data_IF_000902080295
#
_entry.id   IF_000902080295
#
_cell.length_a   1.000
_cell.length_b   1.000
_cell.length_c   1.000
_cell.angle_alpha   90.00
_cell.angle_beta   90.00
_cell.angle_gamma   90.00
#
_symmetry.space_group_name_H-M   'P 1'
#
loop_
_entity.id
_entity.type
_entity.pdbx_description
1 polymer ?
#
# COMPACT_ATOMS: atom_id res chain seq x y z
N UNK A 1 0.56 16.83 10.98
CA UNK A 1 0.48 16.48 9.87
C UNK A 1 1.70 15.76 9.18
N UNK A 2 1.12 14.75 8.17
CA UNK A 2 2.16 14.03 7.51
C UNK A 2 1.85 13.76 6.24
N UNK A 3 2.94 14.09 5.43
CA UNK A 3 2.79 13.98 3.88
C UNK A 3 3.31 12.31 3.39
N UNK A 4 2.24 11.76 2.60
CA UNK A 4 2.45 10.64 2.15
C UNK A 4 2.87 10.81 0.21
N UNK A 5 3.57 11.03 -0.76
CA UNK A 5 3.67 10.66 -1.81
C UNK A 5 2.67 9.69 -2.47
N UNK A 6 1.40 10.45 -3.10
CA UNK A 6 0.02 9.70 -3.58
C UNK A 6 0.79 9.13 -4.78
N UNK A 7 1.69 9.00 -5.25
CA UNK A 7 2.00 8.21 -6.75
C UNK A 7 1.89 6.56 -6.44
N UNK A 8 1.12 6.16 -6.92
CA UNK A 8 0.94 4.80 -7.00
C UNK A 8 0.02 4.05 -5.84
N UNK A 9 -0.34 4.81 -5.29
CA UNK A 9 -1.51 4.98 -4.08
C UNK A 9 -3.27 4.03 -4.93
N UNK A 10 -3.38 3.76 -5.72
CA UNK A 10 -4.29 3.61 -6.44
C UNK A 10 -3.86 2.49 -7.41
N UNK A 11 -2.68 1.75 -7.47
CA UNK A 11 -2.17 0.45 -8.06
C UNK A 11 -1.89 -0.36 -7.14
N UNK A 12 -2.12 -0.52 -5.91
CA UNK A 12 -1.42 -1.35 -4.62
C UNK A 12 -2.76 -1.43 -4.01
N UNK A 13 -2.65 -2.47 -3.36
CA UNK A 13 -3.06 -2.67 -2.14
C UNK A 13 -2.76 -2.35 -0.66
N UNK A 14 -4.11 -2.31 -0.13
CA UNK A 14 -3.93 -1.30 1.18
C UNK A 14 -3.41 -2.23 1.91
N UNK A 15 -3.74 -3.45 1.98
CA UNK A 15 -3.55 -5.02 3.10
C UNK A 15 -2.12 -5.13 2.49
N UNK A 16 -1.88 -5.83 1.64
CA UNK A 16 -0.74 -6.63 1.20
C UNK A 16 0.67 -6.25 0.46
N UNK A 17 0.38 -5.10 0.14
CA UNK A 17 1.17 -3.92 -0.73
C UNK A 17 1.21 -4.00 -2.31
N UNK A 18 0.52 -5.14 -2.70
CA UNK A 18 0.75 -6.28 -4.09
C UNK A 18 0.04 -5.20 -5.54
N UNK A 19 0.85 -4.75 -6.26
CA UNK A 19 0.48 -4.22 -6.97
C UNK A 19 -0.77 -5.01 -7.99
N UNK A 20 -1.59 -4.27 -8.05
CA UNK A 20 -2.87 -4.71 -8.98
C UNK A 20 -2.96 -3.62 -10.14
N UNK A 21 -2.45 -4.02 -11.18
CA UNK A 21 -2.50 -2.71 -12.61
C UNK A 21 -4.23 -2.53 -12.69
N UNK A 22 -4.46 -1.20 -12.93
CA UNK A 22 -5.91 -1.00 -13.47
C UNK A 22 -5.81 0.16 -13.67
N UNK A 23 -6.80 0.31 -14.84
CA UNK A 23 -7.18 1.53 -15.53
C UNK A 23 -8.02 2.59 -14.70
N UNK A 24 -8.25 3.88 -15.01
CA UNK A 24 -8.52 5.02 -13.93
C UNK A 24 -10.35 4.33 -14.17
N UNK A 25 -10.68 3.89 -15.07
CA UNK A 25 -12.72 3.46 -15.00
C UNK A 25 -12.58 2.06 -14.58
N UNK A 26 -11.37 1.22 -14.11
CA UNK A 26 -11.90 0.03 -13.31
C UNK A 26 -11.72 0.90 -11.48
N UNK A 27 -12.61 1.08 -11.11
CA UNK A 27 -13.41 1.81 -9.76
C UNK A 27 -13.43 0.48 -8.73
N UNK A 28 -13.48 -0.63 -8.95
CA UNK A 28 -13.12 -1.92 -7.97
C UNK A 28 -11.90 -2.57 -7.60
N UNK A 29 -11.25 -2.43 -6.86
CA UNK A 29 -10.16 -3.28 -6.22
C UNK A 29 -10.48 -4.72 -6.16
N UNK A 30 -10.03 -5.79 -6.61
CA UNK A 30 -9.89 -6.74 -6.07
C UNK A 30 -8.39 -7.65 -6.35
N UNK A 31 -7.95 -8.37 -5.25
CA UNK A 31 -6.93 -8.31 -4.90
C UNK A 31 -6.62 -9.71 -5.10
N UNK A 32 -5.65 -10.22 -6.05
CA UNK A 32 -5.28 -11.62 -5.90
C UNK A 32 -4.14 -12.07 -5.18
N UNK A 33 -3.65 -11.21 -4.60
CA UNK A 33 -2.40 -12.11 -3.52
C UNK A 33 -3.34 -12.55 -2.13
N UNK A 34 -4.10 -11.44 -1.66
CA UNK A 34 -4.67 -11.20 0.10
C UNK A 34 -6.40 -11.54 0.12
N UNK A 35 -7.29 -11.14 -1.58
CA UNK A 35 -8.72 -11.54 -1.54
C UNK A 35 -9.22 -10.13 -1.34
N UNK A 36 -8.72 -8.99 -0.73
CA UNK A 36 -9.65 -7.62 -0.25
C UNK A 36 -10.21 -7.16 -1.88
N UNK A 37 -11.35 -7.16 -1.76
CA UNK A 37 -12.62 -6.65 -2.51
C UNK A 37 -13.23 -5.05 -2.28
N UNK A 38 -13.03 -4.00 -2.82
CA UNK A 38 -13.77 -2.79 -2.07
C UNK A 38 -13.20 -1.95 -3.15
N UNK A 39 -14.09 -0.64 -3.43
CA UNK A 39 -13.93 0.76 -3.72
C UNK A 39 -12.40 1.17 -4.04
N UNK A 40 -12.04 1.10 -5.03
CA UNK A 40 -10.41 2.04 -5.67
C UNK A 40 -10.37 3.15 -4.27
N UNK A 41 -11.09 3.59 -4.53
CA UNK A 41 -10.68 5.12 -3.94
C UNK A 41 -10.39 4.97 -2.14
N UNK A 42 -11.56 3.94 -1.86
CA UNK A 42 -11.41 3.14 -0.32
C UNK A 42 -10.16 2.91 -0.11
N UNK A 43 -9.90 2.21 -0.87
CA UNK A 43 -8.09 1.63 -0.96
C UNK A 43 -7.28 2.04 -1.11
N UNK A 44 -7.14 3.23 -1.69
CA UNK A 44 -5.86 3.88 -1.73
C UNK A 44 -6.06 4.92 -0.75
N UNK A 45 -7.47 5.21 0.37
CA UNK A 45 -7.38 5.90 1.41
C UNK A 45 -6.94 5.13 2.57
N UNK A 46 -7.29 3.88 2.51
CA UNK A 46 -6.60 2.84 3.95
C UNK A 46 -5.35 2.44 3.59
N UNK A 47 -4.75 2.73 2.40
CA UNK A 47 -3.21 2.82 2.28
C UNK A 47 -2.64 4.30 2.59
N UNK A 48 -3.03 5.34 2.01
CA UNK A 48 -2.04 6.48 2.55
C UNK A 48 -2.07 6.71 4.60
N UNK A 49 -3.39 5.96 4.59
CA UNK A 49 -3.58 6.08 6.03
C UNK A 49 -2.81 5.49 7.10
N UNK A 50 -2.56 3.66 6.40
CA UNK A 50 -1.38 2.97 6.47
C UNK A 50 0.02 3.30 6.54
N UNK A 51 0.30 3.96 5.28
CA UNK A 51 1.76 4.85 5.25
C UNK A 51 1.79 6.07 6.22
N UNK A 52 0.94 6.78 6.72
CA UNK A 52 1.24 7.65 7.31
C UNK A 52 1.47 7.16 8.91
N UNK A 53 0.74 6.00 9.23
CA UNK A 53 0.70 5.96 10.31
C UNK A 53 2.24 5.20 10.74
N UNK A 54 2.96 4.17 9.56
CA UNK A 54 4.22 3.15 9.66
C UNK A 54 5.14 4.74 9.48
N UNK A 55 4.82 6.27 8.91
CA UNK A 55 5.93 7.79 9.36
C UNK A 55 5.97 7.75 10.91
N UNK A 56 5.37 7.34 11.48
CA UNK A 56 5.05 7.85 12.95
C UNK A 56 6.57 6.56 13.87
N UNK A 57 6.36 5.39 12.90
CA UNK A 57 6.79 4.54 14.20
C UNK A 57 8.40 4.51 14.02
N UNK A 58 9.20 5.77 13.26
CA UNK A 58 10.49 5.90 13.42
C UNK A 58 11.18 5.72 11.62
N UNK A 59 10.68 4.59 11.14
CA UNK A 59 10.99 4.69 9.78
C UNK A 59 10.45 5.66 8.50
N UNK A 60 11.12 6.17 8.13
CA UNK A 60 11.11 7.07 6.87
C UNK A 60 9.91 6.44 5.30
N UNK A 61 9.05 5.61 5.88
CA UNK A 61 8.44 5.25 5.54
C UNK A 61 7.33 6.14 4.75
N UNK A 62 7.11 6.89 3.66
CA UNK A 62 6.25 8.67 3.16
C UNK A 62 5.94 7.67 1.68
N UNK A 63 5.92 6.58 0.99
CA UNK A 63 5.63 6.79 0.06
C UNK A 63 5.04 4.94 -0.23
N UNK A 64 4.51 4.47 -1.34
CA UNK A 64 4.21 3.55 -1.70
C UNK A 64 5.39 2.26 -1.73
N UNK A 65 6.55 2.95 -2.16
CA UNK A 65 7.68 2.51 -2.75
C UNK A 65 8.60 1.88 -1.66
N UNK A 66 8.37 2.94 -0.76
CA UNK A 66 9.59 2.77 0.63
C UNK A 66 8.84 1.52 1.30
N UNK A 67 7.67 1.39 1.38
CA UNK A 67 6.58 1.01 2.24
C UNK A 67 7.01 -0.61 1.80
N UNK A 68 6.82 -0.81 0.51
CA UNK A 68 7.02 -2.23 -0.30
C UNK A 68 8.54 -3.03 -0.18
N UNK A 69 9.31 -1.87 0.17
CA UNK A 69 10.69 -2.12 0.26
C UNK A 69 10.93 -3.01 1.95
N UNK A 70 9.98 -2.11 2.62
CA UNK A 70 10.20 -2.22 4.10
C UNK A 70 9.37 -3.59 4.13
N UNK A 71 8.01 -3.93 4.33
CA UNK A 71 7.34 -5.61 3.66
C UNK A 71 8.43 -6.58 3.12
N UNK A 72 9.01 -5.92 2.48
CA UNK A 72 9.90 -7.47 1.35
C UNK A 72 10.75 -7.75 2.26
N UNK A 73 11.72 -6.32 3.22
CA UNK A 73 12.94 -6.73 4.16
C UNK A 73 12.56 -7.14 5.18
N UNK A 74 11.14 -7.38 5.78
CA UNK A 74 10.84 -7.85 6.99
C UNK A 74 10.62 -9.07 6.79
N UNK A 75 9.46 -9.74 4.98
CA UNK A 75 9.12 -10.62 4.72
C UNK A 75 10.75 -11.76 4.84
N UNK A 76 11.71 -10.99 4.47
CA UNK A 76 13.02 -11.65 4.49
C UNK A 76 13.65 -12.04 5.82
N UNK A 77 13.30 -11.59 6.59
CA UNK A 77 13.80 -11.44 7.89
C UNK A 77 12.61 -12.65 9.23
N UNK A 78 11.75 -13.13 8.34
CA UNK A 78 11.24 -14.21 8.54
C UNK A 78 11.31 -15.63 8.59
N UNK A 79 11.69 -15.65 7.29
CA UNK A 79 12.42 -16.99 6.26
C UNK A 79 13.72 -17.58 6.34
N UNK A 80 14.80 -16.15 7.18
CA UNK A 80 16.04 -16.54 7.69
C UNK A 80 15.98 -16.93 9.26
#
# INVERSE_FOLDING_TARGET
MIKVDPKGTSQHCWECLNKVSKSLSQRWHSCPRCGQELDRDYNSALLIQKIGLLSTQGEDITSVKTAVRFSLAEESRVVA
#
